data_IF_702722357342
#
_entry.id   IF_702722357342
#
_cell.length_a   1.000
_cell.length_b   1.000
_cell.length_c   1.000
_cell.angle_alpha   90.00
_cell.angle_beta   90.00
_cell.angle_gamma   90.00
#
_symmetry.space_group_name_H-M   'P 1'
#
loop_
_entity.id
_entity.type
_entity.pdbx_description
1 polymer ?
#
# COMPACT_ATOMS: atom_id res chain seq x y z
N UNK A 1 25.54 -4.33 -6.04
CA UNK A 1 24.87 -4.17 -6.90
C UNK A 1 23.47 -4.53 -6.55
N UNK A 2 23.00 -3.34 -7.73
CA UNK A 2 21.66 -3.18 -7.48
C UNK A 2 20.80 -4.28 -7.68
N UNK A 3 19.17 -4.28 -6.79
CA UNK A 3 18.33 -5.76 -6.77
C UNK A 3 17.76 -5.73 -8.02
N UNK A 4 17.72 -6.12 -8.72
CA UNK A 4 16.89 -6.53 -10.53
C UNK A 4 15.61 -7.33 -9.68
N UNK A 5 14.63 -7.30 -10.55
CA UNK A 5 13.40 -8.35 -10.19
C UNK A 5 13.88 -9.52 -10.93
N UNK A 6 14.59 -10.06 -12.01
CA UNK A 6 15.28 -11.14 -12.00
C UNK A 6 16.14 -11.63 -10.79
N UNK A 7 16.96 -10.99 -10.15
CA UNK A 7 17.50 -11.09 -9.03
C UNK A 7 16.57 -11.94 -7.46
N UNK A 8 15.93 -10.97 -7.62
CA UNK A 8 14.40 -11.72 -6.44
C UNK A 8 13.60 -12.99 -6.88
N UNK A 9 13.44 -12.56 -7.98
CA UNK A 9 12.79 -14.36 -8.92
C UNK A 9 13.67 -14.98 -8.27
N UNK A 10 15.33 -15.28 -8.53
CA UNK A 10 16.14 -16.41 -8.31
C UNK A 10 15.97 -16.52 -6.94
N UNK A 11 16.20 -15.50 -6.02
CA UNK A 11 15.58 -16.14 -4.76
C UNK A 11 14.62 -16.92 -4.01
N UNK A 12 13.40 -16.60 -4.27
CA UNK A 12 12.26 -16.72 -4.42
C UNK A 12 12.13 -18.29 -5.02
N UNK A 13 12.63 -18.36 -6.33
CA UNK A 13 12.48 -19.71 -6.62
C UNK A 13 13.32 -21.06 -6.51
N UNK A 14 14.70 -20.29 -5.61
CA UNK A 14 15.22 -20.83 -5.10
C UNK A 14 15.01 -21.39 -3.27
N UNK A 15 13.85 -20.29 -2.82
CA UNK A 15 13.25 -20.96 -1.35
C UNK A 15 12.59 -21.92 -1.90
N UNK A 16 11.78 -22.24 -2.67
CA UNK A 16 11.01 -22.87 -3.15
C UNK A 16 10.91 -23.99 -3.68
N UNK A 17 12.18 -24.17 -4.40
CA UNK A 17 13.12 -25.54 -4.42
C UNK A 17 12.74 -25.57 -5.89
N UNK A 18 12.14 -24.67 -6.81
CA UNK A 18 12.12 -25.36 -8.49
C UNK A 18 13.43 -24.83 -9.18
N UNK A 19 13.68 -25.95 -9.86
CA UNK A 19 15.06 -25.54 -10.87
C UNK A 19 14.35 -24.78 -11.99
N UNK A 20 15.27 -24.20 -12.37
CA UNK A 20 15.96 -23.28 -13.61
C UNK A 20 15.00 -23.94 -14.62
N UNK A 21 15.17 -24.94 -15.22
CA UNK A 21 14.74 -25.90 -16.00
C UNK A 21 13.73 -25.94 -15.87
N UNK A 22 12.61 -26.43 -14.76
CA UNK A 22 11.32 -26.63 -14.63
C UNK A 22 10.33 -25.04 -14.91
N UNK A 23 10.81 -24.37 -14.34
CA UNK A 23 10.99 -22.99 -14.34
C UNK A 23 10.64 -22.19 -15.51
N UNK A 24 11.25 -22.61 -16.84
CA UNK A 24 11.72 -22.12 -17.76
C UNK A 24 11.13 -22.80 -18.74
N UNK A 25 10.75 -24.50 -18.74
CA UNK A 25 9.92 -25.46 -19.57
C UNK A 25 8.48 -24.89 -19.36
N UNK A 26 8.10 -24.55 -18.06
CA UNK A 26 6.64 -23.91 -17.66
C UNK A 26 6.02 -23.02 -18.22
N UNK A 27 7.36 -22.01 -18.48
CA UNK A 27 6.45 -21.02 -19.69
C UNK A 27 7.06 -20.73 -21.28
N UNK A 28 7.62 -21.93 -21.53
CA UNK A 28 8.09 -22.02 -22.69
C UNK A 28 9.41 -21.09 -23.12
N UNK A 29 10.24 -20.91 -22.47
CA UNK A 29 11.55 -20.63 -22.34
C UNK A 29 12.68 -21.22 -22.61
N UNK A 30 13.76 -20.54 -22.77
CA UNK A 30 15.30 -21.69 -22.55
C UNK A 30 15.62 -21.31 -21.19
N UNK A 31 16.44 -22.48 -20.81
CA UNK A 31 17.03 -22.32 -19.08
C UNK A 31 17.87 -21.03 -19.32
N UNK A 32 18.71 -21.00 -20.53
CA UNK A 32 19.49 -20.07 -21.08
C UNK A 32 18.93 -18.54 -20.36
N UNK A 33 17.76 -18.14 -21.42
CA UNK A 33 17.18 -16.86 -21.23
C UNK A 33 16.56 -16.44 -19.69
N UNK A 34 16.10 -17.64 -18.91
CA UNK A 34 15.57 -17.33 -17.44
C UNK A 34 17.27 -16.95 -16.81
N UNK A 35 18.19 -17.87 -16.96
CA UNK A 35 18.97 -17.67 -15.94
C UNK A 35 19.58 -16.14 -16.50
N UNK A 36 19.96 -15.72 -17.62
CA UNK A 36 20.23 -14.41 -17.85
C UNK A 36 19.15 -13.10 -17.24
N UNK A 37 18.24 -13.80 -17.47
CA UNK A 37 17.32 -12.65 -16.91
C UNK A 37 17.59 -12.17 -14.83
N UNK A 38 17.71 -14.01 -14.31
CA UNK A 38 18.18 -14.01 -13.17
C UNK A 38 19.02 -13.40 -12.26
N UNK A 39 20.30 -13.31 -13.39
CA UNK A 39 21.24 -12.74 -13.20
C UNK A 39 21.08 -10.67 -13.86
N UNK A 40 20.46 -10.52 -14.03
CA UNK A 40 19.76 -9.11 -14.24
C UNK A 40 20.45 -8.82 -15.82
N UNK A 41 21.05 -9.98 -16.77
CA UNK A 41 21.62 -9.46 -17.69
C UNK A 41 20.82 -9.42 -19.02
N UNK A 42 19.57 -9.78 -18.78
CA UNK A 42 18.50 -9.55 -19.99
C UNK A 42 16.89 -9.41 -19.06
N UNK A 43 16.49 -8.87 -20.08
CA UNK A 43 14.97 -8.62 -19.80
C UNK A 43 14.12 -9.72 -20.21
N UNK A 44 12.85 -9.88 -19.52
CA UNK A 44 11.79 -11.04 -19.84
C UNK A 44 10.52 -10.19 -19.88
N UNK A 45 9.69 -10.64 -21.07
CA UNK A 45 8.53 -10.15 -20.61
C UNK A 45 7.36 -9.97 -19.48
N UNK A 46 6.80 -9.49 -19.45
CA UNK A 46 6.24 -9.01 -18.06
C UNK A 46 4.51 -10.28 -17.84
N UNK A 47 4.22 -10.99 -19.26
CA UNK A 47 3.39 -11.88 -18.94
C UNK A 47 4.29 -13.24 -18.62
N UNK A 48 5.21 -13.16 -19.27
CA UNK A 48 6.46 -14.44 -18.29
C UNK A 48 6.40 -14.02 -17.21
N UNK A 49 7.27 -13.45 -16.49
CA UNK A 49 7.01 -13.08 -15.37
C UNK A 49 5.66 -13.52 -14.37
N UNK A 50 4.80 -12.98 -14.46
CA UNK A 50 3.89 -13.44 -13.76
C UNK A 50 3.16 -15.28 -14.18
N UNK A 51 3.50 -15.48 -15.66
CA UNK A 51 3.39 -17.22 -15.26
C UNK A 51 4.46 -17.59 -14.56
N UNK A 52 5.51 -17.10 -14.15
CA UNK A 52 6.64 -17.61 -13.27
C UNK A 52 6.42 -17.47 -11.92
N UNK A 53 5.89 -16.36 -11.90
CA UNK A 53 5.30 -16.16 -10.48
C UNK A 53 4.27 -17.49 -10.02
N UNK A 54 3.49 -17.33 -11.04
CA UNK A 54 2.36 -18.61 -10.88
C UNK A 54 3.40 -20.00 -10.17
N UNK A 55 4.01 -20.35 -11.22
CA UNK A 55 4.93 -21.40 -11.00
C UNK A 55 5.84 -21.66 -9.88
N UNK A 56 5.73 -21.01 -9.20
CA UNK A 56 6.76 -21.07 -7.87
C UNK A 56 5.73 -20.36 -6.35
N UNK A 57 4.66 -20.13 -6.72
CA UNK A 57 3.09 -19.89 -6.14
C UNK A 57 3.44 -19.00 -5.39
N UNK A 58 3.97 -17.79 -5.58
CA UNK A 58 4.51 -16.31 -5.02
C UNK A 58 3.39 -15.41 -5.71
N UNK A 59 2.50 -14.46 -4.84
CA UNK A 59 1.74 -13.60 -5.33
C UNK A 59 2.13 -12.36 -6.17
N UNK A 60 1.92 -12.08 -7.45
CA UNK A 60 2.49 -10.61 -7.99
C UNK A 60 2.81 -9.59 -7.10
N UNK A 61 1.74 -9.21 -5.61
CA UNK A 61 2.43 -8.49 -5.08
C UNK A 61 3.63 -9.02 -4.28
N UNK A 62 3.60 -9.91 -3.44
CA UNK A 62 4.94 -9.99 -2.79
C UNK A 62 5.91 -9.79 -3.35
N UNK A 63 5.62 -9.76 -4.97
CA UNK A 63 7.30 -9.67 -5.92
C UNK A 63 7.35 -9.03 -5.97
N UNK A 64 6.06 -7.73 -6.54
CA UNK A 64 6.40 -6.75 -6.98
C UNK A 64 6.42 -5.24 -5.85
N UNK A 65 5.69 -5.50 -4.84
CA UNK A 65 5.66 -4.19 -3.91
C UNK A 65 7.03 -4.51 -3.06
N UNK A 66 7.97 -3.62 -2.78
CA UNK A 66 9.10 -3.12 -2.80
C UNK A 66 8.91 -2.15 -2.00
N UNK A 67 8.54 -0.90 -2.67
CA UNK A 67 9.05 0.49 -1.78
C UNK A 67 7.05 0.57 -1.19
N UNK A 68 5.94 0.74 -1.94
CA UNK A 68 4.76 1.20 -1.09
C UNK A 68 4.51 0.34 0.25
N UNK A 69 4.61 -0.69 -0.15
CA UNK A 69 4.21 -2.07 0.86
C UNK A 69 5.24 -1.29 1.80
N UNK A 70 6.56 -0.81 1.67
CA UNK A 70 7.70 -0.42 2.54
C UNK A 70 7.45 0.77 3.26
N UNK A 71 6.98 1.96 2.63
CA UNK A 71 6.30 2.77 3.06
C UNK A 71 5.29 2.93 3.80
N UNK A 72 4.16 2.35 3.66
CA UNK A 72 3.39 2.17 4.81
C UNK A 72 3.36 1.57 5.83
N UNK A 73 4.12 0.34 5.48
CA UNK A 73 4.82 -0.27 6.74
C UNK A 73 5.46 0.36 7.58
N UNK A 74 6.43 1.14 7.13
CA UNK A 74 7.21 2.00 8.29
C UNK A 74 6.38 3.38 8.65
N UNK A 75 5.40 3.75 8.25
CA UNK A 75 4.16 4.48 9.22
C UNK A 75 3.27 3.65 9.90
N UNK A 76 3.00 2.11 9.69
CA UNK A 76 2.63 1.20 10.35
C UNK A 76 3.67 0.78 12.00
N UNK A 77 5.03 0.86 11.30
CA UNK A 77 5.20 0.35 11.74
C UNK A 77 5.85 1.64 13.33
N UNK A 78 6.22 2.65 13.01
CA UNK A 78 6.22 4.01 13.83
C UNK A 78 5.12 4.26 14.88
N UNK A 79 3.55 4.36 13.75
CA UNK A 79 2.44 4.54 14.57
C UNK A 79 2.02 3.37 15.78
N UNK A 80 2.12 2.62 15.11
CA UNK A 80 1.63 1.51 16.44
C UNK A 80 2.72 1.51 17.30
N UNK A 81 4.36 1.73 16.94
CA UNK A 81 5.10 1.62 18.08
C UNK A 81 4.20 2.21 19.37
N UNK A 82 4.42 3.84 18.75
CA UNK A 82 4.01 4.67 19.31
C UNK A 82 2.82 4.91 20.44
N UNK A 83 1.45 4.00 19.95
CA UNK A 83 0.36 3.85 20.33
C UNK A 83 -0.07 3.25 21.14
N UNK A 84 0.93 1.32 21.21
CA UNK A 84 0.68 0.61 22.20
C UNK A 84 1.86 0.91 23.22
N UNK A 85 2.61 1.72 23.34
CA UNK A 85 3.69 2.17 24.36
C UNK A 85 2.71 3.36 24.94
N UNK A 86 1.82 4.26 24.53
CA UNK A 86 1.03 5.49 24.81
C UNK A 86 1.91 6.98 24.85
N UNK A 87 2.91 7.01 24.09
CA UNK A 87 3.82 8.17 23.67
C UNK A 87 2.73 8.93 23.19
N UNK A 88 2.30 9.57 23.87
CA UNK A 88 0.82 10.62 23.60
C UNK A 88 1.87 12.02 23.07
N UNK A 89 2.72 11.97 23.62
CA UNK A 89 4.45 13.44 23.34
C UNK A 89 4.73 13.03 21.94
N UNK A 90 5.21 12.08 21.30
CA UNK A 90 5.70 11.34 19.70
C UNK A 90 4.46 12.10 19.31
N UNK A 91 3.20 11.12 19.52
CA UNK A 91 2.33 11.21 18.50
C UNK A 91 2.09 12.77 18.27
N UNK A 92 1.47 14.00 19.14
CA UNK A 92 1.54 14.72 19.02
C UNK A 92 2.56 15.80 18.28
N UNK A 93 3.80 15.28 18.58
CA UNK A 93 5.39 16.31 18.27
C UNK A 93 4.90 16.07 16.55
N UNK A 94 4.54 14.52 16.12
CA UNK A 94 5.24 14.52 15.08
C UNK A 94 3.54 14.82 14.06
N UNK A 95 2.53 14.55 14.50
CA UNK A 95 1.07 14.87 14.31
C UNK A 95 1.46 16.63 13.81
N UNK A 96 1.96 17.51 14.67
CA UNK A 96 2.13 18.94 14.58
C UNK A 96 2.91 19.58 13.70
N UNK A 97 4.19 18.59 13.49
CA UNK A 97 5.11 18.56 12.49
C UNK A 97 4.69 18.12 11.15
N UNK A 98 3.93 17.20 11.23
CA UNK A 98 3.42 16.44 9.84
C UNK A 98 2.33 17.62 9.04
N UNK A 99 1.66 17.95 10.34
CA UNK A 99 0.43 19.42 9.44
C UNK A 99 1.04 20.87 9.22
N UNK A 100 2.38 20.89 9.71
CA UNK A 100 3.17 22.36 9.43
C UNK A 100 3.73 21.96 8.10
N UNK A 101 4.39 20.82 7.68
CA UNK A 101 5.01 20.17 6.38
C UNK A 101 3.29 20.22 5.48
N UNK A 102 2.36 20.00 5.80
CA UNK A 102 1.17 20.45 5.15
C UNK A 102 0.64 21.53 4.39
N UNK A 103 0.73 22.74 5.89
CA UNK A 103 0.45 23.92 4.99
C UNK A 103 1.62 24.55 4.13
N UNK A 104 2.55 24.10 4.00
CA UNK A 104 4.00 24.97 3.50
C UNK A 104 3.86 23.86 1.91
N UNK A 105 3.29 22.90 1.88
CA UNK A 105 2.78 22.01 0.53
C UNK A 105 2.12 21.72 0.62
N UNK A 106 1.09 22.31 0.20
CA UNK A 106 -0.95 21.74 0.41
C UNK A 106 -0.74 20.73 -0.75
N UNK A 107 -0.53 20.84 -1.60
CA UNK A 107 -0.32 19.55 -2.63
C UNK A 107 0.60 17.91 -2.07
N UNK A 108 1.19 17.76 -1.23
CA UNK A 108 1.60 16.81 -0.68
C UNK A 108 0.77 16.10 -0.38
N UNK A 109 0.03 15.23 -1.09
CA UNK A 109 -0.88 13.78 -0.47
C UNK A 109 -0.09 13.06 0.44
N UNK A 110 0.68 13.08 0.06
CA UNK A 110 1.35 11.40 1.20
C UNK A 110 1.92 12.13 2.00
N UNK A 111 2.26 13.05 2.53
CA UNK A 111 2.50 13.70 3.92
C UNK A 111 1.13 14.19 4.57
N UNK A 112 0.12 14.66 4.07
CA UNK A 112 -1.07 14.97 4.47
C UNK A 112 -1.90 13.54 5.24
N UNK A 113 -1.94 12.50 4.19
CA UNK A 113 -2.03 11.28 4.88
C UNK A 113 -1.80 10.70 5.67
N UNK A 114 -0.25 10.95 5.95
CA UNK A 114 0.24 10.02 7.13
C UNK A 114 -0.06 11.07 7.87
N UNK A 115 -0.18 12.57 8.24
CA UNK A 115 -0.07 13.35 9.00
C UNK A 115 -1.71 12.86 9.37
N UNK A 116 -2.74 12.42 9.01
CA UNK A 116 -4.21 12.21 9.18
C UNK A 116 -3.68 11.10 9.93
N UNK A 117 -3.46 9.57 9.70
CA UNK A 117 -2.98 8.50 10.93
C UNK A 117 -2.33 8.88 11.85
N UNK A 118 -1.11 9.99 12.14
CA UNK A 118 -0.87 10.45 13.53
C UNK A 118 -1.81 11.12 14.09
N UNK A 119 -2.48 11.44 13.79
CA UNK A 119 -3.24 12.56 14.55
C UNK A 119 -4.80 11.54 14.76
N UNK A 120 -5.50 11.17 13.96
CA UNK A 120 -6.37 9.90 14.50
C UNK A 120 -5.58 9.19 15.54
N UNK A 121 -4.79 8.05 15.85
CA UNK A 121 -3.90 7.64 16.96
C UNK A 121 -3.63 8.59 17.56
N UNK A 122 -3.29 9.98 17.67
CA UNK A 122 -3.24 11.18 18.94
C UNK A 122 -4.58 11.22 19.72
N UNK A 123 -5.53 11.20 18.58
CA UNK A 123 -7.26 11.68 19.32
C UNK A 123 -7.68 10.25 19.76
N UNK A 124 -7.75 9.48 19.08
CA UNK A 124 -8.05 8.25 19.89
C UNK A 124 -7.62 8.18 21.73
N UNK A 125 -6.30 8.02 21.63
CA UNK A 125 -5.41 7.73 22.85
C UNK A 125 -5.68 9.15 24.15
N UNK A 126 -6.31 10.15 23.34
CA UNK A 126 -6.42 11.32 24.40
C UNK A 126 -8.15 11.93 24.66
N UNK A 127 -9.32 12.01 23.18
CA UNK A 127 -9.79 12.42 23.04
C UNK A 127 -9.64 14.03 22.35
N UNK A 128 -8.32 14.71 22.35
CA UNK A 128 -8.03 15.85 21.46
C UNK A 128 -7.90 15.81 20.74
N UNK A 129 -8.86 16.64 19.66
CA UNK A 129 -8.68 16.55 18.16
C UNK A 129 -7.95 17.83 18.03
N UNK A 130 -6.78 17.60 16.74
CA UNK A 130 -5.94 18.74 16.60
C UNK A 130 -5.99 18.38 15.11
N UNK A 131 -6.62 17.73 14.55
CA UNK A 131 -6.86 17.69 12.92
C UNK A 131 -8.42 18.41 12.36
N UNK A 132 -8.25 19.85 11.96
CA UNK A 132 -8.96 21.04 11.88
C UNK A 132 -10.29 20.20 11.10
N UNK A 133 -11.36 21.17 11.31
CA UNK A 133 -12.48 20.55 10.37
C UNK A 133 -12.39 20.81 8.85
N UNK A 134 -10.77 22.04 8.38
CA UNK A 134 -11.03 22.02 7.00
C UNK A 134 -10.06 20.80 6.46
N UNK A 135 -9.17 20.28 7.50
CA UNK A 135 -8.29 18.99 6.75
C UNK A 135 -9.27 17.71 6.89
N UNK A 136 -10.35 17.68 7.76
CA UNK A 136 -11.36 16.40 7.69
C UNK A 136 -12.46 16.75 6.66
N UNK A 137 -12.78 17.96 6.03
CA UNK A 137 -13.04 18.05 4.54
C UNK A 137 -12.91 18.11 3.33
N UNK A 138 -11.24 17.95 3.58
CA UNK A 138 -10.21 17.33 2.76
C UNK A 138 -10.16 16.18 2.55
N UNK A 139 -9.90 15.86 3.70
CA UNK A 139 -9.57 13.95 3.37
C UNK A 139 -10.63 13.65 3.16
N UNK A 140 -12.17 13.58 3.84
CA UNK A 140 -13.81 13.18 2.97
C UNK A 140 -13.51 13.32 1.37
N UNK A 141 -12.95 14.45 1.28
CA UNK A 141 -13.09 14.63 -0.42
C UNK A 141 -11.91 13.52 -0.98
N UNK A 142 -11.07 13.55 -0.23
CA UNK A 142 -10.03 12.50 -0.78
C UNK A 142 -10.35 11.15 -1.04
N UNK A 143 -11.50 10.90 0.26
CA UNK A 143 -12.10 9.35 -0.25
C UNK A 143 -13.56 9.63 -0.97
N UNK A 144 -14.10 10.17 -1.24
CA UNK A 144 -15.18 10.61 -1.92
C UNK A 144 -15.24 10.16 -3.66
N UNK A 145 -13.72 10.08 -3.99
CA UNK A 145 -13.47 9.79 -5.09
C UNK A 145 -13.99 8.56 -6.20
N UNK A 146 -14.66 7.51 -4.80
CA UNK A 146 -15.25 6.48 -5.60
C UNK A 146 -16.90 6.86 -5.66
N UNK A 147 -17.26 7.92 -5.28
CA UNK A 147 -18.73 8.22 -5.57
C UNK A 147 -18.56 9.17 -6.65
N UNK A 148 -17.92 9.50 -7.26
CA UNK A 148 -18.03 10.23 -8.84
C UNK A 148 -17.88 9.18 -9.75
N UNK A 149 -17.32 8.40 -9.49
CA UNK A 149 -17.12 7.04 -10.67
C UNK A 149 -15.79 7.24 -11.71
N UNK A 150 -14.86 8.18 -11.30
CA UNK A 150 -13.39 8.30 -12.24
C UNK A 150 -12.44 8.04 -11.40
N UNK A 151 -12.33 7.22 -10.09
CA UNK A 151 -11.40 6.60 -10.00
C UNK A 151 -11.60 5.53 -8.63
N UNK A 152 -10.85 4.45 -8.96
CA UNK A 152 -10.74 3.28 -8.67
C UNK A 152 -9.76 3.24 -6.88
N UNK A 153 -10.45 3.30 -6.15
CA UNK A 153 -9.41 2.89 -4.63
C UNK A 153 -8.52 1.85 -5.18
N UNK A 154 -7.38 1.96 -4.76
CA UNK A 154 -6.07 1.16 -4.73
C UNK A 154 -5.88 0.94 -2.95
N UNK A 155 -5.04 -0.21 -2.86
CA UNK A 155 -4.62 -0.90 -1.87
C UNK A 155 -3.96 0.22 -0.98
N UNK A 156 -3.30 1.44 -0.76
CA UNK A 156 -3.34 2.43 0.02
C UNK A 156 -4.12 3.34 0.34
N UNK A 157 -4.99 2.88 -0.52
CA UNK A 157 -7.08 4.24 -0.21
C UNK A 157 -7.40 3.26 0.94
N UNK A 158 -7.70 1.95 0.74
CA UNK A 158 -8.11 1.23 2.15
C UNK A 158 -7.01 1.45 3.50
N UNK A 159 -5.66 1.03 3.07
CA UNK A 159 -5.09 1.45 3.83
C UNK A 159 -5.46 3.12 5.12
N UNK A 160 -5.19 3.91 4.62
CA UNK A 160 -5.67 5.04 4.93
C UNK A 160 -7.06 5.08 5.32
N UNK A 161 -7.56 5.08 4.82
CA UNK A 161 -8.93 5.06 5.35
C UNK A 161 -9.00 4.42 6.26
N UNK A 162 -8.52 3.15 6.45
CA UNK A 162 -8.78 2.11 7.89
C UNK A 162 -8.52 2.71 9.15
N UNK A 163 -6.98 3.41 8.95
CA UNK A 163 -6.58 4.07 9.52
C UNK A 163 -6.61 5.90 10.14
N UNK A 164 -7.52 6.43 9.41
CA UNK A 164 -7.93 7.61 10.02
C UNK A 164 -9.63 7.56 10.13
N UNK A 165 -10.64 6.57 10.33
CA UNK A 165 -11.91 6.34 10.46
C UNK A 165 -12.28 7.15 11.52
N UNK A 166 -11.56 7.94 12.68
CA UNK A 166 -11.94 8.17 13.65
C UNK A 166 -12.15 9.87 13.48
N UNK A 167 -11.59 10.42 12.10
CA UNK A 167 -11.42 11.84 11.95
C UNK A 167 -12.36 12.12 10.65
N UNK A 168 -13.28 11.20 10.34
CA UNK A 168 -14.17 11.26 9.68
C UNK A 168 -15.66 11.29 10.25
N UNK A 169 -16.58 11.74 9.69
CA UNK A 169 -18.23 11.88 10.18
C UNK A 169 -18.24 9.90 10.33
N UNK A 170 -19.39 9.71 11.33
CA UNK A 170 -19.60 8.45 11.06
C UNK A 170 -20.63 7.97 9.61
N UNK A 171 -21.25 9.20 9.62
CA UNK A 171 -22.19 8.65 8.10
C UNK A 171 -21.57 8.46 6.85
N UNK A 172 -20.52 9.40 6.97
CA UNK A 172 -19.26 9.23 5.79
C UNK A 172 -18.84 7.66 5.83
N UNK A 173 -18.45 7.68 7.19
CA UNK A 173 -17.56 6.32 7.00
C UNK A 173 -19.16 5.29 6.37
N UNK A 174 -19.61 5.19 6.91
CA UNK A 174 -20.68 4.62 6.52
C UNK A 174 -21.19 4.21 4.70
N UNK A 175 -21.12 5.27 4.33
CA UNK A 175 -21.00 5.55 2.86
C UNK A 175 -20.13 5.32 2.46
N UNK A 176 -18.80 5.55 2.30
CA UNK A 176 -17.67 5.25 1.91
C UNK A 176 -17.35 3.56 2.15
N UNK A 177 -17.73 2.64 3.26
CA UNK A 177 -17.70 1.43 3.15
C UNK A 177 -18.74 0.29 2.55
N UNK A 178 -20.07 1.81 2.41
CA UNK A 178 -20.99 1.01 1.93
C UNK A 178 -20.95 0.90 0.14
N UNK A 179 -20.09 1.92 -0.66
CA UNK A 179 -19.88 2.39 -2.28
C UNK A 179 -18.47 0.89 -2.30
N UNK A 180 -17.77 1.25 -1.43
CA UNK A 180 -16.43 0.44 -0.95
C UNK A 180 -16.98 -1.33 -1.77
N UNK A 181 -17.60 -1.88 -0.75
CA UNK A 181 -18.28 -3.03 -0.93
C UNK A 181 -19.62 -3.57 -1.98
N UNK A 182 -20.08 -2.52 -2.55
CA UNK A 182 -20.88 -2.54 -3.75
C UNK A 182 -20.07 -2.27 -5.05
N UNK A 183 -18.89 -1.18 -5.24
CA UNK A 183 -18.04 -1.61 -6.33
C UNK A 183 -17.48 -3.07 -6.06
N UNK A 184 -17.05 -3.68 -5.24
CA UNK A 184 -16.49 -4.68 -5.35
C UNK A 184 -17.40 -5.82 -6.09
N UNK A 185 -18.35 -5.77 -5.09
CA UNK A 185 -19.41 -7.23 -5.77
C UNK A 185 -19.85 -6.98 -7.10
N UNK A 186 -20.15 -5.75 -7.70
CA UNK A 186 -20.71 -5.51 -8.91
C UNK A 186 -19.38 -5.31 -10.31
N UNK A 187 -17.90 -5.15 -9.59
CA UNK A 187 -16.78 -5.39 -10.51
C UNK A 187 -16.49 -6.65 -10.63
N UNK A 188 -16.91 -7.95 -10.42
CA UNK A 188 -15.51 -9.05 -9.67
C UNK A 188 -14.77 -9.52 -10.70
N UNK A 189 -14.37 -8.90 -11.40
CA UNK A 189 -12.90 -8.92 -12.74
C UNK A 189 -11.81 -8.71 -11.67
N UNK A 190 -11.93 -7.46 -10.60
CA UNK A 190 -10.72 -7.56 -9.87
C UNK A 190 -11.24 -8.46 -8.44
N UNK A 191 -10.90 -9.52 -8.57
CA UNK A 191 -9.39 -9.75 -7.64
C UNK A 191 -9.18 -9.17 -6.97
N UNK A 192 -9.16 -8.45 -5.96
CA UNK A 192 -8.12 -7.25 -4.69
C UNK A 192 -7.34 -7.53 -5.36
N UNK A 193 -6.42 -6.82 -6.34
CA UNK A 193 -5.02 -6.64 -6.48
C UNK A 193 -4.27 -6.36 -5.31
N UNK A 194 -4.39 -7.55 -4.49
CA UNK A 194 -3.32 -7.66 -2.98
C UNK A 194 -2.05 -7.91 -3.79
#
# INVERSE_FOLDING_TARGET
MKETYGRKFRKLRKATKISSSKAAEAVGISRSKLERWERGEAGLDIEKVFKLLEVIHVQKIDFFNNNISNYLKNITLEVSKAYESNDINYLKTQSKKLLSEVENDSFDKRTFLKAAIYCNAYYDLTGVDIFTDNYKKRLSMYFSKILSGDEVWYYDDVYFFGNTQNLISPRTIYSLSFSLVFYFKNNNDLEMKF
#
